data_IF_807792261506
#
_entry.id   IF_807792261506
#
_cell.length_a   1.000
_cell.length_b   1.000
_cell.length_c   1.000
_cell.angle_alpha   90.00
_cell.angle_beta   90.00
_cell.angle_gamma   90.00
#
_symmetry.space_group_name_H-M   'P 1'
#
loop_
_entity.id
_entity.type
_entity.pdbx_description
1 polymer ?
#
# COMPACT_ATOMS: atom_id res chain seq x y z
N UNK A 1 0.44 2.91 -54.46
CA UNK A 1 1.60 2.12 -54.49
C UNK A 1 2.53 3.18 -53.67
N UNK A 2 3.45 2.92 -52.68
CA UNK A 2 3.06 1.48 -51.97
C UNK A 2 3.04 1.84 -50.39
N UNK A 3 1.80 1.93 -49.53
CA UNK A 3 1.87 0.76 -48.02
C UNK A 3 2.98 0.86 -47.14
N UNK A 4 2.24 1.37 -46.09
CA UNK A 4 3.11 1.07 -44.91
C UNK A 4 4.60 1.28 -43.96
N UNK A 5 4.82 1.99 -43.82
CA UNK A 5 4.67 1.43 -41.72
C UNK A 5 4.21 2.28 -41.05
N UNK A 6 3.69 1.90 -39.99
CA UNK A 6 2.90 2.17 -38.65
C UNK A 6 4.07 1.96 -37.72
N UNK A 7 4.42 2.71 -36.72
CA UNK A 7 4.99 2.70 -35.81
C UNK A 7 4.47 3.57 -34.80
N UNK A 8 3.16 2.82 -34.05
CA UNK A 8 2.40 3.66 -32.47
C UNK A 8 3.35 3.48 -31.86
N UNK A 9 3.74 4.41 -30.85
CA UNK A 9 4.66 4.85 -29.61
C UNK A 9 3.87 5.40 -28.64
N UNK A 10 2.38 5.16 -29.08
CA UNK A 10 1.52 4.89 -27.83
C UNK A 10 1.40 3.83 -27.03
N UNK A 11 2.49 3.65 -26.36
CA UNK A 11 3.23 2.80 -25.32
C UNK A 11 2.26 2.68 -24.06
N UNK A 12 1.30 2.18 -23.57
CA UNK A 12 0.70 1.91 -22.17
C UNK A 12 1.36 2.08 -21.27
N UNK A 13 0.83 3.50 -20.54
CA UNK A 13 1.52 3.04 -18.98
C UNK A 13 0.14 2.95 -18.39
N UNK A 14 0.14 1.55 -17.82
CA UNK A 14 -0.14 0.86 -17.01
C UNK A 14 -0.76 1.34 -15.88
N UNK A 15 -1.36 1.99 -15.89
CA UNK A 15 -2.13 2.26 -14.32
C UNK A 15 -3.40 2.02 -14.34
N UNK A 16 -3.67 1.00 -14.31
CA UNK A 16 -5.16 0.87 -14.24
C UNK A 16 -6.05 1.19 -12.98
N UNK A 17 -6.16 2.66 -12.55
CA UNK A 17 -7.38 3.15 -11.08
C UNK A 17 -8.40 3.67 -11.49
N UNK A 18 -9.44 3.40 -11.29
CA UNK A 18 -10.66 3.78 -11.85
C UNK A 18 -10.86 5.69 -11.35
N UNK A 19 -11.09 6.09 -12.39
CA UNK A 19 -11.82 7.60 -12.65
C UNK A 19 -13.02 7.77 -11.73
N UNK A 20 -12.39 8.52 -10.84
CA UNK A 20 -12.91 9.56 -10.49
C UNK A 20 -12.45 11.03 -9.38
N UNK A 21 -11.47 10.86 -8.92
CA UNK A 21 -11.02 11.85 -7.91
C UNK A 21 -9.24 11.98 -7.95
N UNK A 22 -8.35 12.19 -9.68
CA UNK A 22 -7.68 12.59 -9.59
C UNK A 22 -7.39 13.71 -10.25
N UNK A 23 -6.51 14.76 -10.02
CA UNK A 23 -6.06 15.83 -11.32
C UNK A 23 -5.51 15.01 -11.64
N UNK A 24 -5.86 15.08 -13.00
CA UNK A 24 -5.48 14.44 -13.95
C UNK A 24 -4.26 14.59 -14.37
N UNK A 25 -3.17 13.83 -15.16
CA UNK A 25 -1.70 14.06 -15.88
C UNK A 25 -2.56 15.20 -17.00
N UNK A 26 -3.69 14.92 -17.49
CA UNK A 26 -4.12 15.70 -18.53
C UNK A 26 -4.38 17.57 -17.65
N UNK A 27 -4.18 17.96 -16.65
CA UNK A 27 -4.62 18.94 -16.23
C UNK A 27 -3.81 19.51 -16.64
N UNK A 28 -2.14 19.28 -16.28
CA UNK A 28 -0.97 19.86 -16.18
C UNK A 28 -0.28 19.82 -18.20
N UNK A 29 -1.03 18.93 -19.26
CA UNK A 29 -0.76 19.57 -19.88
C UNK A 29 -1.47 19.66 -21.07
N UNK A 30 -1.78 20.41 -22.17
CA UNK A 30 -2.60 20.79 -22.94
C UNK A 30 -1.87 20.21 -24.16
N UNK A 31 -2.95 19.40 -25.31
CA UNK A 31 -2.98 18.82 -26.60
C UNK A 31 -3.07 20.27 -27.28
N UNK A 32 -2.24 21.22 -28.43
CA UNK A 32 -2.61 22.28 -28.68
C UNK A 32 -2.63 21.79 -30.35
N UNK A 33 -3.57 22.05 -31.12
CA UNK A 33 -3.81 21.26 -32.60
C UNK A 33 -3.64 22.63 -33.27
N UNK A 34 -2.49 22.60 -34.49
CA UNK A 34 -2.75 23.58 -35.13
C UNK A 34 -2.44 23.39 -36.72
N UNK A 35 -3.14 24.18 -37.92
CA UNK A 35 -3.21 23.03 -39.37
C UNK A 35 -2.21 22.72 -39.89
N UNK A 36 -0.70 22.47 -39.23
CA UNK A 36 0.15 21.85 -39.73
C UNK A 36 0.82 21.05 -38.56
N UNK A 37 0.57 20.61 -37.37
CA UNK A 37 1.11 19.87 -36.57
C UNK A 37 0.42 19.70 -34.83
N UNK A 38 0.42 18.57 -34.45
CA UNK A 38 0.27 18.61 -32.77
C UNK A 38 1.37 18.46 -32.21
N UNK A 39 1.09 19.47 -31.00
CA UNK A 39 2.42 19.12 -29.77
C UNK A 39 1.54 19.30 -28.82
N UNK A 40 2.16 18.64 -27.54
CA UNK A 40 1.50 18.64 -26.07
C UNK A 40 2.72 20.02 -25.81
N UNK A 41 2.35 20.22 -24.62
CA UNK A 41 3.24 21.74 -24.27
C UNK A 41 2.19 22.10 -22.08
N UNK A 42 3.26 22.41 -21.33
CA UNK A 42 2.69 22.66 -20.11
C UNK A 42 1.09 23.56 -20.06
N UNK A 43 -0.22 23.25 -19.78
CA UNK A 43 -1.07 24.24 -19.40
C UNK A 43 -0.39 25.01 -18.10
N UNK A 44 -0.05 26.50 -18.89
CA UNK A 44 0.37 27.32 -18.22
C UNK A 44 -0.59 28.23 -16.78
N UNK A 45 -2.05 28.25 -17.41
CA UNK A 45 -3.11 28.62 -17.08
C UNK A 45 -3.32 28.11 -15.63
N UNK A 46 -3.75 26.55 -16.45
CA UNK A 46 -3.96 25.92 -14.63
C UNK A 46 -2.64 26.01 -13.63
N UNK A 47 -1.21 25.90 -14.01
CA UNK A 47 -0.13 26.05 -13.39
C UNK A 47 -0.72 27.23 -12.41
N UNK A 48 -1.22 28.56 -12.96
CA UNK A 48 -0.73 29.83 -12.17
C UNK A 48 -2.09 29.87 -11.27
N UNK A 49 -3.12 29.00 -12.15
CA UNK A 49 -4.02 28.92 -10.81
C UNK A 49 -3.99 28.26 -9.58
N UNK A 50 -3.57 26.75 -9.82
CA UNK A 50 -2.63 26.01 -8.56
C UNK A 50 -1.64 26.98 -7.56
N UNK A 51 -1.23 27.60 -8.13
CA UNK A 51 0.04 28.79 -7.72
C UNK A 51 -1.75 29.68 -6.61
N UNK A 52 -2.23 30.22 -7.30
CA UNK A 52 -2.90 31.42 -6.07
C UNK A 52 -4.15 30.46 -5.75
N UNK A 53 -4.80 30.00 -6.01
CA UNK A 53 -5.94 29.48 -5.01
C UNK A 53 -5.53 27.35 -5.30
N UNK A 54 -6.08 26.65 -4.13
CA UNK A 54 -6.15 25.63 -3.73
C UNK A 54 -7.25 24.72 -4.89
N UNK A 55 -6.79 23.47 -5.59
CA UNK A 55 -7.34 22.65 -6.39
C UNK A 55 -8.98 22.07 -5.46
N UNK A 56 -9.85 21.43 -6.24
CA UNK A 56 -10.72 20.37 -6.05
C UNK A 56 -10.44 19.36 -5.29
N UNK A 57 -8.91 18.92 -5.45
CA UNK A 57 -8.60 17.82 -4.81
C UNK A 57 -7.47 18.35 -3.80
N UNK A 58 -7.38 19.50 -2.78
CA UNK A 58 -6.88 19.97 -2.15
C UNK A 58 -5.29 20.54 -2.42
N UNK A 59 -4.51 21.15 -1.32
CA UNK A 59 -3.16 21.14 -1.62
C UNK A 59 -2.20 20.31 -1.83
N UNK A 60 -2.40 19.43 -0.25
CA UNK A 60 -1.68 17.81 -0.53
C UNK A 60 -1.65 17.41 -1.98
N UNK A 61 -3.41 17.27 -2.39
CA UNK A 61 -3.00 16.31 -3.33
C UNK A 61 -1.80 16.83 -4.56
N UNK A 62 -2.33 17.75 -5.04
CA UNK A 62 -1.70 19.07 -5.80
C UNK A 62 0.21 19.01 -5.49
N UNK A 63 0.37 18.95 -4.26
CA UNK A 63 1.97 19.06 -3.96
C UNK A 63 1.93 17.68 -4.62
N UNK A 64 1.94 16.73 -4.05
CA UNK A 64 2.09 15.20 -4.72
C UNK A 64 1.95 14.98 -6.26
N UNK A 65 1.26 15.29 -7.02
CA UNK A 65 1.21 15.50 -8.06
C UNK A 65 2.31 16.34 -8.70
N UNK A 66 2.84 17.80 -8.41
CA UNK A 66 3.82 18.45 -8.81
C UNK A 66 5.18 17.73 -8.75
N UNK A 67 5.25 17.27 -7.20
CA UNK A 67 6.37 16.61 -7.32
C UNK A 67 6.89 15.22 -7.87
N UNK A 68 5.84 14.85 -8.34
CA UNK A 68 5.71 13.85 -9.62
C UNK A 68 6.29 14.00 -10.67
N UNK A 69 5.32 15.34 -10.88
CA UNK A 69 5.99 15.96 -12.75
C UNK A 69 7.42 15.97 -12.48
N UNK A 70 7.79 16.45 -11.45
CA UNK A 70 9.15 17.23 -11.82
C UNK A 70 9.95 16.23 -11.28
N UNK A 71 9.73 15.16 -11.18
CA UNK A 71 10.71 13.83 -10.95
C UNK A 71 10.63 13.10 -12.03
N UNK A 72 9.40 13.03 -12.97
CA UNK A 72 9.15 12.08 -13.83
C UNK A 72 9.83 13.37 -15.28
N UNK A 73 9.62 14.42 -15.13
CA UNK A 73 10.17 15.25 -16.48
C UNK A 73 11.25 15.02 -16.39
N UNK A 74 12.12 15.84 -15.15
CA UNK A 74 13.39 16.08 -15.27
C UNK A 74 14.66 15.28 -15.26
N UNK A 75 15.40 15.90 -16.23
CA UNK A 75 16.48 14.37 -16.99
C UNK A 75 17.04 13.88 -15.95
N UNK A 76 16.72 12.37 -15.46
CA UNK A 76 17.69 11.80 -15.09
C UNK A 76 18.96 10.77 -15.75
N UNK A 77 18.88 11.06 -17.27
CA UNK A 77 19.96 10.41 -18.23
C UNK A 77 20.16 11.44 -19.12
N UNK A 78 21.22 11.16 -20.21
CA UNK A 78 21.59 11.93 -20.76
C UNK A 78 20.99 11.98 -22.37
N UNK A 79 20.09 10.87 -22.19
CA UNK A 79 18.99 10.26 -23.60
C UNK A 79 17.59 10.77 -23.28
N UNK A 80 17.28 11.45 -21.94
CA UNK A 80 16.00 11.78 -21.75
C UNK A 80 15.88 13.47 -21.70
N UNK A 81 15.48 14.46 -22.13
CA UNK A 81 15.74 15.79 -22.05
C UNK A 81 14.29 15.99 -20.89
N UNK A 82 13.47 15.34 -21.15
CA UNK A 82 12.08 15.54 -20.37
C UNK A 82 11.09 16.39 -21.55
N UNK A 83 9.34 16.64 -21.22
CA UNK A 83 8.69 17.86 -21.70
C UNK A 83 9.04 19.11 -21.39
N UNK A 84 9.08 19.44 -20.54
CA UNK A 84 9.11 20.99 -20.30
C UNK A 84 10.60 21.99 -20.47
N UNK A 85 10.42 23.14 -21.41
CA UNK A 85 11.38 23.93 -21.07
C UNK A 85 11.76 24.64 -19.87
N UNK A 86 13.08 25.14 -19.79
CA UNK A 86 13.78 26.00 -18.55
C UNK A 86 12.57 26.70 -17.67
N UNK A 87 12.00 27.35 -18.61
CA UNK A 87 10.96 28.37 -18.26
C UNK A 87 10.01 27.50 -17.37
N UNK A 88 9.21 26.43 -18.09
CA UNK A 88 7.90 25.76 -17.61
C UNK A 88 8.47 24.80 -16.53
N UNK A 89 10.11 24.76 -16.21
CA UNK A 89 10.21 23.75 -15.48
C UNK A 89 10.36 25.06 -13.95
N UNK A 90 10.81 25.89 -14.32
CA UNK A 90 10.44 27.04 -13.27
C UNK A 90 9.22 27.23 -12.64
N UNK A 91 8.29 27.44 -13.83
CA UNK A 91 6.84 28.07 -13.20
C UNK A 91 6.29 26.64 -12.29
N UNK A 92 6.42 25.38 -12.96
CA UNK A 92 5.92 24.01 -11.83
C UNK A 92 6.93 24.32 -10.57
N UNK A 93 8.07 24.53 -10.43
CA UNK A 93 9.21 24.84 -8.70
C UNK A 93 8.23 26.06 -8.14
N UNK A 94 7.92 27.10 -9.02
CA UNK A 94 7.24 28.38 -8.28
C UNK A 94 5.61 27.99 -7.87
N UNK A 95 5.47 26.92 -8.52
CA UNK A 95 3.86 26.51 -7.99
C UNK A 95 3.89 25.58 -7.22
N UNK A 96 4.73 24.78 -6.75
CA UNK A 96 5.15 23.75 -5.81
C UNK A 96 5.75 24.46 -4.56
N UNK A 97 6.40 25.36 -4.31
CA UNK A 97 6.84 26.36 -3.59
C UNK A 97 5.94 27.17 -2.98
N UNK A 98 4.56 27.02 -3.45
CA UNK A 98 3.30 28.16 -3.10
C UNK A 98 2.30 27.18 -2.64
N UNK A 99 2.05 26.39 -3.29
CA UNK A 99 1.62 25.05 -2.76
C UNK A 99 2.07 24.76 -1.39
N UNK A 100 3.58 24.35 -1.15
CA UNK A 100 3.97 23.71 0.24
C UNK A 100 3.76 24.86 1.46
N UNK A 101 3.97 25.75 0.58
CA UNK A 101 4.22 27.30 1.84
C UNK A 101 2.37 27.62 2.44
N UNK A 102 0.74 27.06 1.61
CA UNK A 102 -0.32 27.09 2.13
C UNK A 102 -0.20 26.12 2.95
N UNK A 103 0.68 24.90 2.76
CA UNK A 103 0.79 23.83 3.68
C UNK A 103 1.74 23.78 4.51
N UNK A 104 1.82 25.44 4.68
CA UNK A 104 3.06 25.80 6.01
C UNK A 104 4.00 24.62 6.28
N UNK A 105 4.47 23.77 4.84
CA UNK A 105 5.30 22.78 5.22
C UNK A 105 6.76 23.44 4.57
N UNK A 106 7.92 23.45 5.74
CA UNK A 106 9.06 24.10 5.42
C UNK A 106 9.68 23.26 4.26
N UNK A 107 9.89 23.17 3.00
CA UNK A 107 10.83 22.83 2.08
C UNK A 107 11.46 23.61 1.21
N UNK A 108 12.84 23.94 0.99
CA UNK A 108 13.22 24.26 -0.21
C UNK A 108 13.75 23.34 -1.81
N UNK A 109 13.50 24.07 -2.77
CA UNK A 109 14.28 23.12 -3.66
C UNK A 109 15.08 23.41 -4.43
N UNK A 110 16.23 22.47 -4.38
CA UNK A 110 17.71 23.50 -4.08
C UNK A 110 17.95 23.78 -5.56
N UNK A 111 16.87 23.82 -6.00
CA UNK A 111 17.14 24.39 -8.20
C UNK A 111 15.73 25.26 -7.96
N UNK A 112 15.86 26.21 -9.23
CA UNK A 112 15.02 27.19 -9.53
C UNK A 112 14.52 26.90 -10.93
N UNK A 113 14.92 25.98 -11.73
CA UNK A 113 14.36 25.83 -13.34
C UNK A 113 15.69 24.84 -13.73
N UNK A 114 15.13 24.13 -14.54
CA UNK A 114 15.94 23.25 -15.38
C UNK A 114 17.11 23.32 -15.57
N UNK A 115 17.50 24.30 -15.88
CA UNK A 115 19.17 24.80 -16.07
C UNK A 115 19.90 24.80 -14.38
N UNK A 116 19.31 25.10 -13.24
CA UNK A 116 19.37 25.22 -12.32
C UNK A 116 19.18 23.53 -11.62
N UNK A 117 18.70 23.18 -12.42
CA UNK A 117 18.60 21.64 -11.90
C UNK A 117 20.26 20.77 -12.36
N UNK A 118 20.30 21.24 -13.83
CA UNK A 118 21.56 20.75 -14.34
C UNK A 118 23.01 21.25 -13.45
N UNK A 119 22.98 22.57 -13.51
CA UNK A 119 23.90 22.88 -12.39
C UNK A 119 24.26 22.51 -11.01
N UNK A 120 23.24 21.81 -10.32
CA UNK A 120 23.11 20.94 -9.19
C UNK A 120 23.56 19.31 -9.31
N UNK A 121 22.81 19.27 -10.53
CA UNK A 121 23.34 17.81 -10.55
C UNK A 121 25.10 17.38 -10.60
N UNK A 122 25.70 18.37 -11.65
CA UNK A 122 26.99 18.41 -11.68
C UNK A 122 27.55 18.55 -10.83
N UNK A 123 27.24 19.51 -9.88
CA UNK A 123 27.91 19.52 -8.41
C UNK A 123 28.12 18.46 -7.55
N UNK A 124 26.87 17.84 -7.60
CA UNK A 124 26.85 16.40 -7.38
C UNK A 124 26.54 15.26 -7.59
N UNK A 125 27.67 15.46 -8.86
CA UNK A 125 28.02 14.38 -9.68
C UNK A 125 28.83 12.76 -9.24
N UNK A 126 29.82 13.20 -7.46
CA UNK A 126 30.31 12.31 -6.63
C UNK A 126 29.44 12.35 -5.74
N UNK A 127 28.45 12.71 -5.45
CA UNK A 127 28.04 12.23 -3.86
C UNK A 127 26.66 11.82 -4.44
N UNK A 128 25.99 10.78 -3.59
CA UNK A 128 24.91 10.28 -3.32
C UNK A 128 23.19 10.63 -3.13
N UNK A 129 23.48 12.03 -3.67
CA UNK A 129 22.09 13.05 -3.36
C UNK A 129 22.22 13.27 -5.27
N UNK A 130 22.00 13.02 -6.29
CA UNK A 130 21.53 13.45 -7.69
C UNK A 130 19.79 13.28 -7.78
N UNK A 131 19.73 11.79 -7.48
CA UNK A 131 18.34 10.91 -7.23
C UNK A 131 17.08 12.20 -6.40
N UNK A 132 16.23 12.58 -7.63
CA UNK A 132 15.82 13.67 -7.57
C UNK A 132 14.09 13.52 -6.42
N UNK A 133 14.20 11.76 -6.34
CA UNK A 133 13.54 11.03 -5.30
C UNK A 133 14.15 11.27 -4.30
N UNK A 134 15.09 11.35 -4.12
CA UNK A 134 15.98 11.65 -2.78
C UNK A 134 15.40 13.44 -2.23
N UNK A 135 15.76 14.32 -3.39
CA UNK A 135 15.98 15.96 -3.23
C UNK A 135 14.32 16.27 -2.54
N UNK A 136 13.73 15.63 -2.82
CA UNK A 136 12.32 15.70 -2.58
C UNK A 136 11.23 14.66 -1.29
N UNK A 137 12.18 13.73 -0.32
CA UNK A 137 11.78 13.14 0.55
C UNK A 137 11.63 13.79 1.55
N UNK A 138 12.10 14.78 1.94
CA UNK A 138 11.45 15.74 3.30
C UNK A 138 10.14 16.34 2.80
N UNK A 139 9.84 17.23 1.61
CA UNK A 139 8.66 17.36 1.34
C UNK A 139 7.47 16.49 1.26
N UNK A 140 8.07 14.98 0.84
CA UNK A 140 6.77 14.25 1.07
C UNK A 140 6.82 14.03 2.44
N UNK A 141 7.44 13.86 3.04
CA UNK A 141 7.45 13.05 4.49
C UNK A 141 6.76 13.97 5.09
N UNK A 142 6.51 15.35 4.91
CA UNK A 142 6.17 16.48 5.26
C UNK A 142 4.62 16.39 5.00
N UNK A 143 4.16 15.99 3.65
CA UNK A 143 2.64 16.12 3.47
C UNK A 143 2.36 14.72 3.81
N UNK A 144 2.64 13.59 4.00
CA UNK A 144 2.05 12.29 4.96
C UNK A 144 1.53 12.49 6.24
N UNK A 145 2.75 13.39 7.20
CA UNK A 145 2.53 13.84 8.42
C UNK A 145 0.98 14.44 8.40
N UNK A 146 1.17 15.24 7.14
CA UNK A 146 -0.40 16.57 7.27
C UNK A 146 -1.41 15.50 7.18
N UNK A 147 -1.57 14.79 5.75
CA UNK A 147 -2.60 14.01 5.96
C UNK A 147 -3.01 13.14 7.11
N UNK A 148 -1.67 12.95 7.80
CA UNK A 148 -2.40 12.13 8.63
C UNK A 148 -2.82 13.06 9.90
N UNK A 149 -2.81 14.18 9.62
CA UNK A 149 -2.97 14.99 10.98
C UNK A 149 -4.24 15.79 10.87
N UNK A 150 -4.48 15.58 9.26
CA UNK A 150 -6.06 16.58 8.39
C UNK A 150 -7.06 15.07 8.87
N UNK A 151 -6.49 13.74 9.14
CA UNK A 151 -7.38 12.60 8.95
C UNK A 151 -8.61 12.81 10.12
N UNK A 152 -9.06 13.57 10.41
CA UNK A 152 -10.72 13.84 11.82
C UNK A 152 -11.49 13.08 11.41
N UNK A 153 -11.38 11.57 11.04
CA UNK A 153 -12.60 10.82 10.92
C UNK A 153 -12.83 9.22 11.14
N UNK A 154 -12.89 9.04 12.57
CA UNK A 154 -13.23 7.89 13.04
C UNK A 154 -13.61 6.72 12.12
N UNK A 155 -12.82 5.47 13.18
CA UNK A 155 -13.28 3.92 12.96
C UNK A 155 -14.54 4.17 12.10
N UNK A 156 -14.60 3.62 10.87
CA UNK A 156 -15.89 3.60 10.04
C UNK A 156 -15.78 4.83 8.79
N UNK A 157 -15.59 4.70 8.11
CA UNK A 157 -15.98 5.40 6.68
C UNK A 157 -17.50 4.71 6.94
N UNK A 158 -18.61 6.04 6.77
CA UNK A 158 -20.20 5.54 6.42
C UNK A 158 -20.63 4.79 5.38
N UNK A 159 -19.25 3.93 5.20
CA UNK A 159 -19.34 3.46 3.78
C UNK A 159 -18.54 1.62 4.31
N UNK A 160 -17.79 1.59 4.94
CA UNK A 160 -16.97 0.01 5.25
C UNK A 160 -15.57 0.51 5.16
N UNK A 161 -14.59 1.35 4.87
CA UNK A 161 -13.52 1.68 4.27
C UNK A 161 -12.85 0.76 5.51
N UNK A 162 -11.76 -0.39 5.68
CA UNK A 162 -10.70 -0.51 6.66
C UNK A 162 -9.44 0.38 6.63
N UNK A 163 -9.19 0.62 7.79
CA UNK A 163 -8.14 1.66 8.34
C UNK A 163 -7.03 1.10 8.79
N UNK A 164 -5.87 0.75 9.10
CA UNK A 164 -5.32 0.26 9.95
C UNK A 164 -5.44 -1.59 9.89
N UNK A 165 -4.13 -2.16 9.41
CA UNK A 165 -3.90 -3.46 9.56
C UNK A 165 -2.36 -3.73 10.19
N UNK A 166 -2.20 -4.56 11.37
CA UNK A 166 -1.56 -4.70 12.16
C UNK A 166 -0.97 -6.21 11.88
N UNK A 167 -0.04 -6.52 10.51
CA UNK A 167 0.12 -7.70 10.31
C UNK A 167 2.04 -8.51 10.67
N UNK A 168 2.16 -9.56 10.44
CA UNK A 168 3.34 -9.98 10.38
C UNK A 168 4.04 -9.95 11.75
N UNK A 169 2.86 -10.12 13.07
CA UNK A 169 3.10 -9.86 14.20
C UNK A 169 4.01 -11.20 15.01
N UNK A 170 5.14 -11.19 15.00
CA UNK A 170 5.42 -12.01 15.57
C UNK A 170 5.40 -12.32 17.06
N UNK A 171 5.16 -11.11 17.93
CA UNK A 171 4.55 -11.24 19.10
C UNK A 171 3.60 -10.44 19.71
N UNK A 172 2.27 -10.55 20.42
CA UNK A 172 1.34 -10.42 20.69
C UNK A 172 1.53 -8.80 20.92
N UNK A 173 1.18 -7.55 19.92
CA UNK A 173 1.17 -5.94 20.21
C UNK A 173 -0.03 -6.02 21.33
N UNK A 174 0.33 -4.90 22.19
CA UNK A 174 -0.42 -4.27 23.02
C UNK A 174 -0.80 -3.27 21.89
N UNK A 175 -2.23 -2.68 22.18
CA UNK A 175 -2.60 -1.62 21.30
C UNK A 175 -3.27 -1.05 22.31
N UNK A 176 -3.31 0.16 22.41
CA UNK A 176 -4.10 1.03 22.86
C UNK A 176 -4.83 2.22 22.40
N UNK A 177 -5.84 2.71 22.16
CA UNK A 177 -6.54 3.63 21.55
C UNK A 177 -6.20 5.12 22.12
N UNK A 178 -5.32 5.88 21.20
CA UNK A 178 -5.28 7.36 21.73
C UNK A 178 -6.41 8.40 21.12
N UNK A 179 -6.82 8.16 20.18
CA UNK A 179 -8.01 8.96 19.85
C UNK A 179 -9.11 7.71 19.74
N UNK A 180 -10.59 7.65 20.73
CA UNK A 180 -11.43 6.71 20.03
C UNK A 180 -12.23 7.59 18.87
N UNK A 181 -12.72 8.93 18.81
CA UNK A 181 -13.15 9.44 17.69
C UNK A 181 -12.74 9.59 16.66
N UNK A 182 -11.20 10.18 16.23
CA UNK A 182 -10.49 9.93 15.35
C UNK A 182 -9.99 8.46 14.98
N UNK A 183 -10.14 7.41 15.64
CA UNK A 183 -10.00 6.04 15.36
C UNK A 183 -8.04 5.75 15.44
N UNK A 184 -7.61 6.21 16.22
CA UNK A 184 -6.33 6.30 16.24
C UNK A 184 -5.70 5.40 17.36
N UNK A 185 -5.03 4.47 16.68
CA UNK A 185 -4.46 3.15 17.34
C UNK A 185 -3.15 3.76 17.95
N UNK A 186 -2.49 3.06 18.91
CA UNK A 186 -1.42 3.29 19.33
C UNK A 186 -0.65 1.85 19.64
N UNK A 187 0.83 1.30 19.15
CA UNK A 187 1.07 -0.15 19.46
C UNK A 187 2.35 0.26 20.86
N UNK A 188 1.73 0.12 21.79
CA UNK A 188 2.78 0.76 23.10
C UNK A 188 3.66 -0.71 23.16
N UNK A 189 3.63 -1.65 22.89
CA UNK A 189 4.75 -2.97 22.83
C UNK A 189 4.89 -3.90 21.99
N UNK A 190 5.94 -4.62 21.50
CA UNK A 190 6.25 -5.12 20.03
C UNK A 190 6.11 -4.79 19.17
N UNK A 191 6.07 -3.39 19.10
CA UNK A 191 5.63 -2.34 17.62
C UNK A 191 6.80 -3.04 16.71
N UNK A 192 7.74 -2.70 17.18
CA UNK A 192 9.26 -3.61 15.89
C UNK A 192 9.11 -5.05 15.75
N UNK A 193 8.32 -5.87 16.40
CA UNK A 193 7.29 -6.96 15.81
C UNK A 193 6.56 -7.31 15.34
N UNK A 194 5.59 -6.22 15.02
CA UNK A 194 4.68 -6.10 13.77
C UNK A 194 4.81 -5.16 12.79
N UNK A 195 4.15 -4.88 11.81
CA UNK A 195 3.96 -3.65 10.85
C UNK A 195 2.52 -3.29 10.34
N UNK A 196 2.49 -2.36 10.58
CA UNK A 196 1.12 -1.45 10.51
C UNK A 196 0.44 -0.74 9.19
N UNK A 197 -0.35 -1.12 8.81
CA UNK A 197 -0.59 -0.62 7.11
C UNK A 197 -1.53 0.14 7.13
N UNK A 198 -1.46 1.62 7.02
CA UNK A 198 -2.40 2.88 7.24
C UNK A 198 -2.97 3.62 6.34
N UNK A 199 -2.52 2.68 5.26
CA UNK A 199 -3.48 3.50 3.91
C UNK A 199 -5.00 2.83 3.76
N UNK A 200 -5.50 3.56 2.91
CA UNK A 200 -7.02 2.72 2.75
C UNK A 200 -6.84 1.59 1.81
N UNK A 201 -7.51 0.68 1.74
CA UNK A 201 -7.57 -0.17 0.83
C UNK A 201 -8.83 0.07 -0.47
N UNK A 202 -8.79 -0.17 -1.56
CA UNK A 202 -9.19 0.32 -2.63
C UNK A 202 -10.55 -0.97 -3.23
N UNK A 203 -11.50 -0.67 -3.90
CA UNK A 203 -12.12 -1.57 -4.63
C UNK A 203 -11.33 -2.98 -5.46
N UNK A 204 -10.38 -2.84 -5.57
CA UNK A 204 -9.31 -3.82 -5.71
C UNK A 204 -9.16 -5.02 -4.74
N UNK A 205 -9.43 -4.27 -3.45
CA UNK A 205 -8.54 -5.03 -2.38
C UNK A 205 -7.23 -4.33 -2.48
N UNK A 206 -6.70 -4.91 -1.66
CA UNK A 206 -4.95 -5.15 -0.66
C UNK A 206 -3.81 -5.83 -2.19
N UNK A 207 -3.19 -5.04 -3.04
CA UNK A 207 -2.51 -6.12 -4.11
C UNK A 207 -0.81 -5.87 -3.46
N UNK A 208 -0.41 -6.67 -4.11
CA UNK A 208 1.16 -6.90 -3.43
C UNK A 208 1.71 -5.49 -4.23
N UNK A 209 1.18 -5.08 -5.31
CA UNK A 209 1.74 -3.73 -6.22
C UNK A 209 1.57 -2.65 -5.06
N UNK A 210 0.66 -2.19 -4.29
CA UNK A 210 -0.11 -1.67 -3.15
C UNK A 210 0.72 -1.71 -1.94
N UNK A 211 0.89 -3.38 -1.85
CA UNK A 211 1.82 -3.05 -0.68
C UNK A 211 3.10 -3.58 -0.42
N UNK A 212 3.77 -3.15 -1.76
CA UNK A 212 5.18 -3.01 -2.11
C UNK A 212 5.48 -1.56 -2.17
N UNK A 213 4.22 -1.14 -2.79
CA UNK A 213 4.68 1.05 -2.78
C UNK A 213 4.40 1.47 -1.42
N UNK A 214 3.71 0.74 -0.73
CA UNK A 214 3.67 1.13 1.16
C UNK A 214 4.90 0.40 1.65
N UNK A 215 5.49 -0.56 1.62
CA UNK A 215 6.60 -0.88 2.38
C UNK A 215 8.38 -0.22 1.27
N UNK A 216 7.58 0.18 -0.38
CA UNK A 216 9.03 1.37 -0.35
C UNK A 216 8.93 3.04 0.55
N UNK A 217 8.44 3.07 1.02
CA UNK A 217 7.94 4.14 2.10
C UNK A 217 8.66 4.21 2.92
N UNK A 218 8.86 2.96 3.63
CA UNK A 218 9.32 2.92 4.73
C UNK A 218 10.83 3.08 4.99
N UNK A 219 11.23 3.33 6.65
CA UNK A 219 12.17 3.99 6.53
C UNK A 219 13.60 3.52 6.43
N UNK A 220 14.34 3.26 5.45
CA UNK A 220 15.64 3.01 5.17
C UNK A 220 15.44 1.92 3.73
N UNK A 221 14.36 1.52 3.47
CA UNK A 221 14.08 1.32 2.21
C UNK A 221 14.20 1.63 0.76
N UNK A 222 14.01 3.08 0.79
CA UNK A 222 14.11 3.95 -0.72
C UNK A 222 15.11 3.70 -1.63
N UNK A 223 16.43 3.62 -0.94
CA UNK A 223 17.42 3.16 -1.53
C UNK A 223 18.15 1.84 -2.20
N UNK A 224 16.95 1.10 -1.85
CA UNK A 224 17.13 -0.14 -2.77
C UNK A 224 16.68 -0.66 -3.54
N UNK A 225 16.94 -1.49 -4.63
CA UNK A 225 16.52 -2.09 -6.10
C UNK A 225 15.18 -2.58 -5.32
N UNK A 226 13.86 -3.01 -6.37
CA UNK A 226 12.65 -3.28 -6.16
C UNK A 226 13.09 -4.40 -5.79
N UNK A 227 13.87 -5.47 -6.31
CA UNK A 227 13.91 -6.82 -6.19
C UNK A 227 14.40 -7.33 -4.85
N UNK A 228 15.26 -6.64 -4.16
CA UNK A 228 16.07 -6.58 -2.60
C UNK A 228 14.93 -5.88 -1.99
N UNK A 229 14.12 -4.98 -2.17
CA UNK A 229 13.22 -4.77 -1.49
C UNK A 229 11.76 -5.50 -1.20
N UNK A 230 11.61 -6.42 -2.04
CA UNK A 230 10.62 -7.40 -2.24
C UNK A 230 11.01 -8.68 -1.56
N UNK A 231 12.30 -8.92 -1.59
CA UNK A 231 12.89 -9.91 -0.63
C UNK A 231 12.83 -9.35 0.67
N UNK A 232 13.13 -8.06 0.71
CA UNK A 232 12.97 -7.87 2.49
C UNK A 232 12.02 -8.16 2.62
N UNK A 233 10.98 -7.59 2.47
CA UNK A 233 9.22 -7.64 2.68
C UNK A 233 8.59 -9.36 2.54
N UNK A 234 9.54 -10.02 2.34
CA UNK A 234 9.34 -11.54 2.17
C UNK A 234 10.08 -12.49 3.45
N UNK A 235 11.04 -11.70 3.40
CA UNK A 235 11.46 -12.09 4.81
C UNK A 235 11.38 -11.15 6.54
N UNK A 236 10.74 -10.42 6.50
CA UNK A 236 9.60 -9.66 7.56
C UNK A 236 8.42 -10.44 7.38
N UNK A 237 7.66 -10.66 6.78
CA UNK A 237 6.78 -11.59 6.64
C UNK A 237 6.74 -12.86 7.43
N UNK A 238 7.88 -13.52 6.23
CA UNK A 238 8.43 -15.21 7.00
C UNK A 238 8.70 -15.32 8.50
N UNK A 239 9.65 -14.00 8.74
CA UNK A 239 10.15 -13.71 10.22
C UNK A 239 8.83 -13.81 11.41
N UNK A 240 7.34 -13.73 11.11
CA UNK A 240 6.25 -14.00 11.42
C UNK A 240 6.15 -15.19 11.96
N UNK A 241 6.46 -16.08 11.14
CA UNK A 241 5.74 -17.27 10.90
C UNK A 241 6.50 -18.60 11.16
N UNK A 242 5.75 -19.57 11.78
CA UNK A 242 6.35 -21.25 11.86
C UNK A 242 6.43 -21.70 10.63
N UNK A 243 7.21 -23.08 10.70
CA UNK A 243 7.73 -23.70 9.25
C UNK A 243 6.42 -23.47 8.26
N UNK A 244 4.93 -24.27 8.77
CA UNK A 244 3.72 -24.41 7.79
C UNK A 244 3.66 -23.64 6.97
N UNK A 245 3.32 -22.66 7.98
CA UNK A 245 2.52 -21.22 7.90
C UNK A 245 3.67 -20.73 6.81
N UNK A 246 5.50 -20.35 6.50
CA UNK A 246 6.08 -20.47 5.78
C UNK A 246 5.74 -21.24 4.44
N UNK A 247 5.15 -21.92 4.23
CA UNK A 247 5.45 -22.95 3.52
C UNK A 247 3.99 -22.53 2.54
N UNK A 248 2.79 -22.22 3.48
CA UNK A 248 1.85 -21.84 2.14
C UNK A 248 2.05 -20.15 1.95
N UNK A 249 2.75 -19.42 3.00
CA UNK A 249 3.65 -17.91 2.52
C UNK A 249 4.46 -17.97 0.89
N UNK A 250 5.28 -19.45 1.16
CA UNK A 250 6.22 -19.54 0.10
C UNK A 250 5.12 -19.90 -0.78
N UNK A 251 4.35 -20.68 -1.31
CA UNK A 251 3.74 -21.51 -2.28
C UNK A 251 2.81 -20.26 -2.62
N UNK A 252 2.14 -19.64 -2.03
CA UNK A 252 1.52 -18.13 -2.71
C UNK A 252 2.49 -16.95 -3.25
N UNK A 253 3.24 -17.25 -3.01
CA UNK A 253 4.34 -16.10 -3.83
C UNK A 253 4.78 -16.69 -4.34
N UNK A 254 5.27 -17.93 -4.63
CA UNK A 254 5.36 -18.19 -6.29
C UNK A 254 4.49 -18.75 -7.19
N UNK A 255 3.29 -18.76 -6.84
CA UNK A 255 2.18 -18.48 -7.52
C UNK A 255 1.71 -17.72 -7.95
N UNK A 256 1.74 -16.62 -6.93
CA UNK A 256 1.35 -15.13 -7.47
C UNK A 256 2.65 -14.51 -8.61
N UNK A 257 4.09 -15.11 -8.57
CA UNK A 257 5.12 -14.62 -9.49
C UNK A 257 4.62 -15.29 -10.90
N UNK A 258 4.70 -16.37 -10.86
CA UNK A 258 3.65 -16.95 -11.85
C UNK A 258 2.77 -16.27 -12.87
N UNK A 259 2.23 -15.59 -12.25
CA UNK A 259 0.66 -15.07 -13.06
C UNK A 259 0.46 -13.73 -13.00
N UNK A 260 1.65 -13.14 -12.71
CA UNK A 260 1.55 -11.00 -12.59
C UNK A 260 0.98 -10.79 -10.87
N UNK A 261 2.40 -10.92 -10.57
CA UNK A 261 2.37 -10.84 -8.90
C UNK A 261 1.57 -9.33 -8.65
N UNK A 262 2.00 -8.42 -8.73
CA UNK A 262 1.48 -7.12 -8.25
C UNK A 262 -0.03 -6.98 -8.61
N UNK A 263 -0.98 -7.56 -9.31
CA UNK A 263 -2.35 -7.99 -9.52
C UNK A 263 -2.99 -8.92 -8.54
N UNK A 264 -2.07 -9.70 -8.42
CA UNK A 264 -2.60 -10.42 -6.68
C UNK A 264 -2.63 -9.50 -5.25
N UNK A 265 -3.52 -9.91 -4.84
CA UNK A 265 -4.24 -9.51 -3.83
C UNK A 265 -3.06 -10.17 -2.85
N UNK A 266 -2.26 -9.11 -1.90
CA UNK A 266 -1.33 -9.90 -0.74
C UNK A 266 -1.54 -10.19 0.49
N UNK A 267 -1.09 -11.34 0.72
CA UNK A 267 -1.65 -12.50 1.64
C UNK A 267 -0.82 -12.18 3.04
N UNK A 268 -1.50 -11.46 4.30
CA UNK A 268 -0.88 -11.16 5.40
C UNK A 268 -0.78 -12.00 6.05
N UNK A 269 0.29 -12.04 7.01
CA UNK A 269 0.18 -13.13 7.97
C UNK A 269 0.15 -12.28 9.28
N UNK A 270 -0.13 -13.23 10.01
CA UNK A 270 -0.22 -13.26 11.37
C UNK A 270 -1.21 -11.53 11.82
N UNK A 271 -2.64 -11.87 11.47
CA UNK A 271 -3.11 -10.19 11.21
C UNK A 271 -3.85 -10.12 12.97
N UNK A 272 -3.49 -9.16 13.55
CA UNK A 272 -4.30 -8.52 14.41
C UNK A 272 -5.55 -7.42 14.15
N UNK A 273 -6.57 -7.84 14.44
CA UNK A 273 -8.05 -7.44 13.79
C UNK A 273 -8.38 -6.54 15.25
N UNK A 274 -8.39 -5.28 15.44
CA UNK A 274 -8.63 -4.22 16.38
C UNK A 274 -10.67 -4.54 16.54
N UNK A 275 -10.97 -5.14 17.44
CA UNK A 275 -12.83 -5.56 17.23
C UNK A 275 -13.03 -4.05 18.43
N UNK A 276 -13.93 -3.25 18.11
CA UNK A 276 -14.31 -2.02 18.59
C UNK A 276 -14.88 -2.30 20.36
N UNK A 277 -14.29 -0.90 20.91
CA UNK A 277 -13.99 -0.81 22.59
C UNK A 277 -15.72 -0.76 23.09
N UNK A 278 -16.40 -0.63 22.19
CA UNK A 278 -17.89 -0.89 22.84
C UNK A 278 -18.56 -2.37 23.27
N UNK A 279 -17.58 -2.83 22.28
CA UNK A 279 -17.74 -4.55 22.50
C UNK A 279 -16.87 -4.83 24.10
N UNK A 280 -15.97 -3.61 24.37
CA UNK A 280 -15.30 -4.41 25.59
C UNK A 280 -16.16 -3.54 27.16
N UNK A 281 -16.94 -2.77 26.73
CA UNK A 281 -17.54 -2.53 28.18
C UNK A 281 -18.68 -3.59 28.36
N UNK A 282 -19.36 -4.24 27.19
CA UNK A 282 -20.74 -5.30 27.21
C UNK A 282 -19.51 -6.66 27.61
N UNK A 283 -18.17 -6.65 27.57
CA UNK A 283 -17.56 -7.78 27.43
C UNK A 283 -16.96 -7.87 28.83
N UNK A 284 -17.24 -6.70 29.82
CA UNK A 284 -17.12 -6.99 30.92
C UNK A 284 -18.12 -6.89 32.26
N UNK A 285 -19.13 -6.90 31.44
CA UNK A 285 -20.59 -6.67 32.14
C UNK A 285 -21.49 -8.65 32.24
N UNK A 286 -20.52 -8.98 30.84
CA UNK A 286 -20.77 -10.57 31.06
C UNK A 286 -20.18 -11.68 31.04
N UNK A 287 -20.46 -12.18 32.37
CA UNK A 287 -19.70 -13.40 33.31
C UNK A 287 -18.50 -13.61 33.13
N UNK A 288 -17.08 -13.21 33.53
CA UNK A 288 -16.51 -13.70 34.08
C UNK A 288 -15.48 -14.39 32.80
N UNK A 289 -14.38 -12.76 32.75
CA UNK A 289 -13.05 -13.39 32.34
C UNK A 289 -12.71 -14.13 30.88
N UNK A 290 -13.84 -14.97 29.90
CA UNK A 290 -13.62 -15.06 28.87
C UNK A 290 -12.71 -14.22 27.88
N UNK A 291 -11.71 -14.18 28.32
CA UNK A 291 -10.56 -12.93 26.87
C UNK A 291 -11.28 -13.89 25.41
N UNK A 292 -11.09 -13.19 24.19
CA UNK A 292 -11.42 -14.09 23.45
C UNK A 292 -10.00 -14.24 22.48
N UNK A 293 -10.40 -15.77 22.78
CA UNK A 293 -9.36 -16.79 22.57
C UNK A 293 -8.47 -16.75 20.96
N UNK A 294 -9.11 -15.53 20.03
CA UNK A 294 -8.58 -15.24 18.63
C UNK A 294 -8.77 -13.88 18.30
N UNK A 295 -7.66 -13.28 18.84
CA UNK A 295 -7.47 -11.68 18.49
C UNK A 295 -6.95 -11.90 16.79
N UNK A 296 -5.95 -13.11 16.54
CA UNK A 296 -5.22 -12.92 15.65
C UNK A 296 -5.65 -13.74 14.52
N UNK A 297 -5.51 -13.69 13.56
CA UNK A 297 -5.96 -14.78 11.61
C UNK A 297 -4.55 -15.20 11.51
N UNK A 298 -4.24 -16.31 11.30
CA UNK A 298 -2.82 -16.89 10.53
C UNK A 298 -2.66 -16.23 9.14
N UNK A 299 -3.39 -15.86 8.41
CA UNK A 299 -3.63 -15.14 6.74
C UNK A 299 -4.91 -14.71 6.73
N UNK A 300 -4.54 -12.66 6.24
CA UNK A 300 -5.64 -12.49 5.65
C UNK A 300 -4.82 -11.80 4.29
N UNK A 301 -6.15 -12.04 3.30
CA UNK A 301 -6.41 -11.34 2.29
C UNK A 301 -7.33 -10.61 1.82
N UNK A 302 -7.16 -9.70 1.39
CA UNK A 302 -8.59 -8.62 1.12
C UNK A 302 -8.22 -8.39 -0.90
N UNK A 303 -8.88 -9.06 -1.69
CA UNK A 303 -9.28 -9.20 -2.88
C UNK A 303 -10.66 -8.18 -3.33
N UNK A 304 -10.72 -8.04 -4.48
CA UNK A 304 -11.13 -7.35 -5.35
C UNK A 304 -12.35 -7.33 -5.36
N UNK A 305 -13.48 -6.53 -5.42
CA UNK A 305 -15.15 -6.79 -4.94
C UNK A 305 -15.41 -6.84 -3.39
N UNK A 306 -14.77 -6.39 -2.98
CA UNK A 306 -14.90 -6.64 -1.43
C UNK A 306 -14.22 -7.87 -0.77
N UNK A 307 -13.98 -9.04 -1.45
CA UNK A 307 -13.91 -10.41 -0.96
C UNK A 307 -12.69 -10.39 0.06
N UNK A 308 -12.92 -10.98 1.39
CA UNK A 308 -12.24 -11.52 2.33
C UNK A 308 -11.68 -12.79 2.52
N UNK A 309 -10.35 -13.35 2.33
CA UNK A 309 -10.33 -14.04 2.52
C UNK A 309 -9.37 -14.51 3.96
N UNK A 310 -9.91 -15.20 5.24
CA UNK A 310 -9.09 -15.71 5.82
C UNK A 310 -8.68 -17.17 6.00
N UNK A 311 -7.05 -17.44 6.11
CA UNK A 311 -6.64 -18.70 5.92
C UNK A 311 -6.27 -18.68 7.58
N UNK A 312 -6.31 -20.12 7.77
CA UNK A 312 -5.88 -20.70 9.38
C UNK A 312 -5.50 -22.27 9.32
N UNK A 313 -4.21 -22.55 9.56
CA UNK A 313 -3.32 -23.74 9.44
C UNK A 313 -4.14 -24.27 11.42
N UNK A 314 -4.47 -25.37 10.93
CA UNK A 314 -4.93 -26.06 12.20
C UNK A 314 -4.18 -27.25 12.51
N UNK A 315 -3.51 -27.44 13.88
CA UNK A 315 -3.13 -28.37 14.40
C UNK A 315 -3.57 -29.15 15.13
N UNK A 316 -2.92 -30.01 15.50
CA UNK A 316 -3.95 -31.41 16.85
C UNK A 316 -4.11 -30.35 18.02
N UNK A 317 -3.21 -29.29 18.45
CA UNK A 317 -3.18 -28.38 19.50
C UNK A 317 -4.42 -27.50 19.18
N UNK A 318 -4.96 -26.90 18.76
CA UNK A 318 -6.57 -26.53 18.33
C UNK A 318 -7.63 -27.32 18.82
N UNK A 319 -7.70 -28.56 18.60
CA UNK A 319 -9.15 -29.42 18.98
C UNK A 319 -8.75 -30.92 20.03
N UNK A 320 -7.48 -30.90 20.55
CA UNK A 320 -7.10 -31.91 21.10
C UNK A 320 -6.73 -31.47 22.53
N UNK A 321 -7.06 -32.47 24.03
CA UNK A 321 -6.37 -31.81 25.05
C UNK A 321 -5.45 -33.30 25.74
N UNK A 322 -4.27 -33.07 25.69
CA UNK A 322 -3.26 -34.47 26.07
C UNK A 322 -3.04 -34.96 24.90
N UNK A 323 -3.58 -34.68 23.82
CA UNK A 323 -3.23 -35.18 22.67
C UNK A 323 -4.68 -36.20 22.04
N UNK A 324 -5.49 -35.92 22.96
CA UNK A 324 -7.08 -36.90 22.58
C UNK A 324 -8.14 -35.31 22.58
N UNK A 325 -8.72 -36.03 21.24
CA UNK A 325 -9.76 -35.07 20.50
C UNK A 325 -10.47 -34.05 21.99
N UNK A 326 -11.03 -32.92 21.75
CA UNK A 326 -11.26 -32.09 22.85
C UNK A 326 -12.63 -31.52 22.09
N UNK A 327 -13.87 -31.94 22.01
CA UNK A 327 -14.90 -31.96 21.88
C UNK A 327 -15.40 -30.23 22.06
N UNK A 328 -15.39 -29.69 22.83
CA UNK A 328 -15.57 -28.88 23.60
C UNK A 328 -14.87 -27.51 23.04
N UNK A 329 -13.32 -27.70 22.80
CA UNK A 329 -12.65 -27.11 21.88
C UNK A 329 -12.59 -27.01 20.51
N UNK A 330 -12.98 -28.35 20.00
CA UNK A 330 -13.98 -28.05 18.59
C UNK A 330 -14.91 -27.29 18.53
N UNK A 331 -15.62 -27.12 19.48
CA UNK A 331 -16.47 -26.47 19.55
C UNK A 331 -16.49 -24.96 19.43
N UNK A 332 -16.01 -24.35 20.26
CA UNK A 332 -14.88 -23.18 20.50
C UNK A 332 -14.48 -22.42 19.32
N UNK A 333 -13.99 -23.53 18.54
CA UNK A 333 -12.79 -23.52 17.11
C UNK A 333 -14.27 -22.78 16.27
N UNK A 334 -15.03 -23.68 15.72
CA UNK A 334 -16.68 -23.89 14.58
C UNK A 334 -17.61 -21.97 15.11
N UNK A 335 -17.34 -22.48 16.02
CA UNK A 335 -18.45 -21.05 16.94
C UNK A 335 -17.15 -19.55 16.17
N UNK A 336 -16.18 -19.52 16.50
CA UNK A 336 -15.31 -18.35 16.04
C UNK A 336 -15.63 -18.43 14.47
N UNK A 337 -15.59 -19.56 13.67
CA UNK A 337 -15.24 -19.23 12.42
C UNK A 337 -16.91 -18.72 12.01
N UNK A 338 -18.01 -19.16 12.71
CA UNK A 338 -19.51 -19.12 12.23
C UNK A 338 -19.47 -17.20 12.50
N UNK A 339 -18.49 -16.48 13.57
CA UNK A 339 -18.21 -15.21 13.77
C UNK A 339 -17.95 -14.56 12.65
N UNK A 340 -16.77 -15.06 12.65
CA UNK A 340 -15.96 -14.18 11.34
C UNK A 340 -16.34 -14.54 9.89
N UNK A 341 -17.28 -15.49 9.82
CA UNK A 341 -18.10 -15.40 8.78
C UNK A 341 -19.55 -14.72 8.83
N UNK A 342 -20.09 -14.60 9.54
CA UNK A 342 -21.06 -13.67 9.86
C UNK A 342 -20.51 -11.80 9.97
N UNK A 343 -19.01 -11.70 9.79
CA UNK A 343 -18.26 -10.55 9.98
C UNK A 343 -17.79 -9.94 8.35
N UNK A 344 -18.46 -11.21 6.92
CA UNK A 344 -18.15 -10.77 5.55
C UNK A 344 -16.62 -11.61 5.23
N UNK A 345 -16.19 -12.45 6.10
CA UNK A 345 -14.96 -13.38 5.87
C UNK A 345 -15.35 -14.42 5.19
N UNK A 346 -14.45 -14.76 4.58
CA UNK A 346 -14.65 -16.21 3.74
C UNK A 346 -13.30 -16.81 4.51
N UNK A 347 -13.61 -18.22 5.66
CA UNK A 347 -12.77 -19.08 6.41
C UNK A 347 -12.29 -20.26 5.32
N UNK A 348 -11.18 -20.16 5.35
CA UNK A 348 -10.50 -21.90 4.85
C UNK A 348 -9.67 -22.40 6.16
N UNK A 349 -9.74 -23.45 6.15
CA UNK A 349 -8.54 -24.09 7.42
C UNK A 349 -8.07 -25.19 6.79
N UNK A 350 -7.30 -25.52 7.04
CA UNK A 350 -6.06 -26.34 6.17
C UNK A 350 -5.65 -27.12 7.60
N UNK A 351 -5.51 -28.51 7.70
CA UNK A 351 -5.23 -29.27 8.59
C UNK A 351 -3.82 -29.60 8.76
N UNK A 352 -2.92 -29.72 9.82
CA UNK A 352 -1.20 -30.64 9.45
C UNK A 352 -0.99 -31.26 9.27
N UNK A 353 -2.53 -32.47 9.41
CA UNK A 353 -2.07 -33.36 7.80
C UNK A 353 -1.84 -33.59 6.57
N UNK A 354 -2.32 -32.29 6.09
CA UNK A 354 -1.96 -31.57 4.68
C UNK A 354 -0.92 -31.31 4.53
N UNK A 355 0.18 -31.06 5.68
CA UNK A 355 1.46 -30.41 5.48
C UNK A 355 2.65 -31.34 5.55
N UNK A 356 2.20 -32.56 6.21
CA UNK A 356 3.28 -34.20 5.97
C UNK A 356 4.01 -34.15 5.29
N UNK A 357 3.68 -34.07 3.90
CA UNK A 357 4.86 -34.01 3.03
C UNK A 357 4.63 -32.20 1.97
N UNK A 358 5.67 -32.04 2.18
CA UNK A 358 5.73 -30.33 1.88
C UNK A 358 5.25 -30.32 0.21
N UNK A 359 5.84 -31.19 -0.46
CA UNK A 359 5.56 -31.72 -1.94
C UNK A 359 4.10 -31.74 -2.43
N UNK A 360 3.16 -32.49 -1.66
CA UNK A 360 2.11 -32.66 -1.70
C UNK A 360 1.21 -31.29 -1.58
N UNK A 361 1.96 -30.82 -0.13
CA UNK A 361 0.98 -29.37 0.24
C UNK A 361 0.95 -28.37 -0.88
N UNK A 362 2.31 -28.07 -1.17
CA UNK A 362 2.50 -27.12 -2.83
C UNK A 362 1.81 -27.42 -4.00
N UNK A 363 1.15 -28.63 -4.23
CA UNK A 363 0.23 -29.16 -5.18
C UNK A 363 -0.91 -28.43 -4.83
N UNK A 364 -1.38 -28.95 -3.56
CA UNK A 364 -2.80 -28.87 -2.98
C UNK A 364 -3.07 -27.42 -2.84
N UNK A 365 -2.10 -26.79 -2.10
CA UNK A 365 -2.00 -25.10 -1.88
C UNK A 365 -1.97 -24.55 -3.34
N UNK A 366 -1.30 -24.72 -4.41
CA UNK A 366 -1.52 -24.04 -5.37
C UNK A 366 -2.61 -24.53 -6.61
N UNK A 367 -3.37 -25.68 -6.36
CA UNK A 367 -4.83 -26.01 -6.95
C UNK A 367 -5.97 -25.07 -6.15
N UNK A 368 -5.44 -24.92 -4.80
CA UNK A 368 -6.43 -24.08 -4.27
C UNK A 368 -6.87 -22.38 -4.53
N UNK A 369 -5.39 -21.87 -4.12
CA UNK A 369 -5.47 -20.93 -5.03
C UNK A 369 -5.74 -20.43 -6.56
N UNK A 370 -5.73 -21.30 -6.86
CA UNK A 370 -6.55 -21.48 -8.80
C UNK A 370 -7.72 -21.49 -8.95
N UNK A 371 -8.27 -22.17 -7.62
CA UNK A 371 -9.59 -21.99 -7.21
C UNK A 371 -10.19 -20.51 -7.06
N UNK A 372 -9.60 -20.70 -5.87
CA UNK A 372 -9.95 -19.78 -4.69
C UNK A 372 -10.23 -17.67 -5.34
N UNK A 373 -9.02 -18.14 -6.46
CA UNK A 373 -8.68 -16.54 -6.86
C UNK A 373 -9.30 -16.17 -8.76
N UNK A 374 -10.17 -18.19 -8.75
CA UNK A 374 -10.63 -17.74 -10.14
C UNK A 374 -11.77 -16.21 -10.53
N UNK A 375 -11.64 -15.59 -11.72
CA UNK A 375 -12.39 -14.89 -12.50
C UNK A 375 -13.90 -14.98 -11.94
#
# INVERSE_FOLDING_TARGET
MACEIIIPAFGYCRTTRAEVNRVPQELFFETVQRDHYRCTRLNRAAINELRTAPSAGGDEETAHALIDLLIDDLPQDSEHEGLMDNSETGAVIRCLKAVLRRLGIEFEVPFHDKQGYYSFRMEHKNGLITDLTRVFAPARAALERREQTTFTGGLRGLRGELRNLIFAAAQKPEIVWRDVAGGVIEITKNKEHCLLYDRPVGASGLTWSELSKWWHLQDGMYGMSEHLRLQALLKRLRGSLNALEQLLLDTYWDHAVQRGFGDFPALLPQVYLHYDPLAQRQRNQRAEGKVLMRQRMDFLMLASGGRRYVLELDGKEHYSRDGKAAPDLYADMVREDRRIRLQGYEVYRFGGAEFVDPQAAKLMLSGFFDQLLAP
#
